data_IF_008013053770
#
_entry.id   IF_008013053770
#
_cell.length_a   1.000
_cell.length_b   1.000
_cell.length_c   1.000
_cell.angle_alpha   90.00
_cell.angle_beta   90.00
_cell.angle_gamma   90.00
#
_symmetry.space_group_name_H-M   'P 1'
#
loop_
_entity.id
_entity.type
_entity.pdbx_description
1 polymer ?
#
# COMPACT_ATOMS: atom_id res chain seq x y z
N UNK A 1 16.91 -35.58 -17.88
CA UNK A 1 16.03 -34.15 -18.10
C UNK A 1 14.57 -34.92 -17.40
N UNK A 2 14.13 -36.04 -17.94
CA UNK A 2 12.29 -36.36 -17.14
C UNK A 2 12.32 -35.93 -15.84
N UNK A 3 13.39 -36.42 -14.75
CA UNK A 3 12.34 -35.40 -13.44
C UNK A 3 12.43 -34.15 -13.35
N UNK A 4 13.95 -33.41 -13.64
CA UNK A 4 13.75 -31.61 -13.72
C UNK A 4 12.22 -31.56 -14.99
N UNK A 5 11.90 -31.91 -15.93
CA UNK A 5 11.11 -31.63 -16.49
C UNK A 5 9.39 -31.94 -15.78
N UNK A 6 9.31 -33.28 -14.90
CA UNK A 6 8.47 -33.06 -14.37
C UNK A 6 8.36 -31.91 -13.32
N UNK A 7 9.24 -32.09 -12.12
CA UNK A 7 9.51 -30.25 -11.69
C UNK A 7 9.06 -28.94 -12.14
N UNK A 8 9.57 -28.80 -13.76
CA UNK A 8 8.69 -27.57 -14.30
C UNK A 8 7.08 -27.61 -14.41
N UNK A 9 6.58 -29.24 -14.84
CA UNK A 9 5.37 -29.28 -15.06
C UNK A 9 4.49 -28.69 -13.84
N UNK A 10 4.86 -30.00 -12.68
CA UNK A 10 4.76 -29.49 -11.47
C UNK A 10 4.38 -28.49 -10.60
N UNK A 11 5.40 -27.47 -11.02
CA UNK A 11 4.92 -25.88 -10.34
C UNK A 11 4.12 -24.97 -11.53
N UNK A 12 3.74 -25.27 -12.96
CA UNK A 12 3.23 -24.87 -13.27
C UNK A 12 2.08 -25.13 -13.43
N UNK A 13 1.27 -26.76 -13.11
CA UNK A 13 0.29 -26.71 -12.79
C UNK A 13 -0.23 -26.28 -11.03
N UNK A 14 0.28 -26.16 -9.93
CA UNK A 14 -0.17 -25.92 -9.12
C UNK A 14 0.05 -24.07 -9.05
N UNK A 15 1.08 -23.31 -10.11
CA UNK A 15 0.72 -21.62 -10.05
C UNK A 15 -0.74 -21.87 -10.94
N UNK A 16 -1.12 -22.69 -11.96
CA UNK A 16 -2.34 -22.38 -12.80
C UNK A 16 -3.62 -22.58 -11.87
N UNK A 17 -3.35 -23.55 -11.13
CA UNK A 17 -4.47 -23.96 -9.61
C UNK A 17 -4.74 -22.96 -9.03
N UNK A 18 -3.47 -22.23 -8.82
CA UNK A 18 -3.74 -20.89 -7.42
C UNK A 18 -4.38 -19.88 -8.50
N UNK A 19 -3.85 -19.63 -9.46
CA UNK A 19 -4.38 -18.52 -10.36
C UNK A 19 -6.06 -18.47 -10.39
N UNK A 20 -6.69 -20.08 -10.89
CA UNK A 20 -7.94 -20.23 -10.93
C UNK A 20 -8.97 -19.96 -9.93
N UNK A 21 -7.86 -20.33 -8.63
CA UNK A 21 -8.54 -20.07 -7.14
C UNK A 21 -8.60 -18.27 -7.08
N UNK A 22 -7.61 -17.79 -7.55
CA UNK A 22 -7.52 -16.50 -7.42
C UNK A 22 -8.04 -15.56 -8.47
N UNK A 23 -8.55 -16.00 -9.52
CA UNK A 23 -9.64 -15.77 -10.26
C UNK A 23 -10.86 -15.13 -9.49
N UNK A 24 -11.28 -16.75 -8.97
CA UNK A 24 -12.19 -16.96 -8.32
C UNK A 24 -12.58 -15.72 -7.32
N UNK A 25 -11.56 -15.43 -6.56
CA UNK A 25 -11.23 -14.51 -5.69
C UNK A 25 -11.74 -12.79 -5.60
N UNK A 26 -11.41 -12.87 -7.12
CA UNK A 26 -11.21 -11.34 -7.55
C UNK A 26 -10.21 -10.81 -7.54
N UNK A 27 -9.08 -11.21 -6.71
CA UNK A 27 -8.19 -11.16 -6.59
C UNK A 27 -6.74 -10.82 -8.42
N UNK A 28 -5.72 -10.39 -8.06
CA UNK A 28 -5.19 -10.16 -8.98
C UNK A 28 -4.22 -11.43 -9.76
N UNK A 29 -4.36 -12.06 -10.79
CA UNK A 29 -3.93 -12.92 -11.41
C UNK A 29 -2.05 -13.07 -11.69
N UNK A 30 -1.49 -14.45 -11.40
CA UNK A 30 -0.43 -14.69 -11.94
C UNK A 30 -0.12 -14.43 -13.91
N UNK A 31 1.06 -14.35 -14.05
CA UNK A 31 1.60 -14.15 -15.26
C UNK A 31 2.06 -15.33 -15.10
N UNK A 32 0.81 -16.39 -15.77
CA UNK A 32 1.10 -17.80 -15.96
C UNK A 32 1.79 -18.05 -17.61
N UNK A 33 1.44 -16.87 -18.59
CA UNK A 33 1.94 -17.17 -19.76
C UNK A 33 2.91 -17.03 -20.39
N UNK A 34 4.15 -16.25 -19.50
CA UNK A 34 5.71 -16.12 -19.15
C UNK A 34 6.04 -17.37 -18.66
N UNK A 35 5.32 -17.97 -17.39
CA UNK A 35 5.97 -19.40 -17.05
C UNK A 35 5.70 -20.83 -18.10
N UNK A 36 4.67 -20.63 -18.31
CA UNK A 36 4.37 -21.75 -19.71
C UNK A 36 5.56 -21.37 -20.62
N UNK A 37 5.77 -20.18 -21.42
CA UNK A 37 6.42 -20.16 -22.21
C UNK A 37 8.27 -20.85 -22.11
N UNK A 38 8.41 -20.65 -20.15
CA UNK A 38 9.47 -20.48 -20.06
C UNK A 38 9.92 -22.71 -19.42
N UNK A 39 8.46 -23.35 -19.26
CA UNK A 39 8.66 -24.41 -19.64
C UNK A 39 8.76 -25.12 -20.91
N UNK A 40 8.28 -24.38 -22.62
CA UNK A 40 8.33 -24.91 -23.38
C UNK A 40 10.18 -24.53 -23.68
N UNK A 41 10.64 -23.72 -23.14
CA UNK A 41 11.94 -23.30 -23.83
C UNK A 41 13.06 -23.93 -23.00
N UNK A 42 12.72 -24.40 -21.36
CA UNK A 42 13.48 -25.19 -20.74
C UNK A 42 13.28 -26.85 -20.85
N UNK A 43 12.28 -27.32 -21.80
CA UNK A 43 11.92 -28.45 -22.32
C UNK A 43 12.77 -29.08 -23.54
N UNK A 44 13.60 -29.85 -22.83
CA UNK A 44 14.92 -30.68 -23.43
C UNK A 44 15.57 -29.74 -23.31
N UNK A 45 15.75 -28.21 -23.07
CA UNK A 45 16.34 -27.41 -23.45
C UNK A 45 16.24 -26.78 -25.07
N UNK A 46 15.24 -26.68 -25.12
CA UNK A 46 14.80 -26.59 -26.60
C UNK A 46 15.46 -24.85 -27.17
N UNK A 47 15.33 -24.21 -25.81
CA UNK A 47 16.00 -22.53 -26.46
C UNK A 47 17.14 -22.43 -25.67
N UNK A 48 17.94 -21.37 -25.42
CA UNK A 48 19.07 -20.99 -25.06
C UNK A 48 18.60 -20.66 -23.01
N UNK A 49 18.23 -21.52 -22.59
CA UNK A 49 17.73 -21.33 -21.13
C UNK A 49 18.45 -22.13 -20.20
N UNK A 50 18.73 -22.19 -19.06
CA UNK A 50 19.36 -22.48 -18.13
C UNK A 50 18.52 -23.33 -16.71
N UNK A 51 18.62 -24.64 -16.62
CA UNK A 51 17.11 -25.58 -16.25
C UNK A 51 18.80 -25.99 -14.75
N UNK A 52 18.41 -25.84 -13.44
CA UNK A 52 19.03 -26.49 -12.04
C UNK A 52 18.27 -27.14 -11.87
N UNK A 53 18.64 -28.49 -11.74
CA UNK A 53 17.39 -29.35 -11.03
C UNK A 53 18.74 -30.65 -10.02
N UNK A 54 18.21 -31.01 -8.70
CA UNK A 54 19.01 -31.66 -8.03
C UNK A 54 17.81 -32.35 -7.34
N UNK A 55 17.33 -33.31 -6.67
CA UNK A 55 16.10 -34.42 -6.06
C UNK A 55 16.65 -34.17 -4.60
N UNK A 56 17.75 -33.84 -3.88
CA UNK A 56 17.94 -33.45 -2.66
C UNK A 56 17.78 -31.87 -2.42
N UNK A 57 17.45 -31.40 -3.13
CA UNK A 57 17.53 -29.70 -3.26
C UNK A 57 18.35 -28.88 -3.89
N UNK A 58 18.26 -27.59 -3.77
CA UNK A 58 19.19 -26.29 -4.54
C UNK A 58 19.60 -25.09 -3.44
N UNK A 59 20.78 -25.03 -3.08
CA UNK A 59 21.23 -23.73 -2.31
C UNK A 59 22.10 -22.74 -3.26
N UNK A 60 21.26 -21.58 -2.90
CA UNK A 60 21.94 -20.47 -3.23
C UNK A 60 21.99 -19.56 -2.62
N UNK A 61 23.76 -19.81 -1.81
CA UNK A 61 24.25 -18.68 -0.64
C UNK A 61 25.61 -17.89 -1.34
N UNK A 62 25.52 -16.82 -0.83
CA UNK A 62 26.33 -15.61 -0.42
C UNK A 62 26.80 -14.87 0.47
N UNK A 63 27.58 -14.47 0.90
CA UNK A 63 27.75 -13.42 2.22
C UNK A 63 27.56 -11.79 1.49
N UNK A 64 27.40 -12.22 0.67
CA UNK A 64 26.63 -10.97 -0.43
C UNK A 64 25.35 -10.94 -1.06
N UNK A 65 25.35 -9.91 -1.45
CA UNK A 65 23.95 -9.65 -1.76
C UNK A 65 23.62 -11.00 -3.26
N UNK A 66 22.46 -11.26 -3.24
CA UNK A 66 21.73 -12.42 -3.85
C UNK A 66 20.75 -11.56 -4.68
N UNK A 67 20.22 -11.65 -6.50
CA UNK A 67 19.48 -11.12 -6.66
C UNK A 67 18.79 -12.11 -7.82
N UNK A 68 17.55 -11.87 -8.12
CA UNK A 68 16.92 -12.85 -9.11
C UNK A 68 16.06 -11.92 -9.70
N UNK A 69 16.30 -11.59 -10.94
CA UNK A 69 15.60 -10.83 -11.62
C UNK A 69 15.51 -11.24 -13.00
N UNK A 70 14.42 -11.01 -13.63
CA UNK A 70 13.67 -11.04 -15.07
C UNK A 70 13.81 -9.55 -15.34
N UNK A 71 13.71 -9.12 -16.82
CA UNK A 71 13.98 -7.87 -17.43
C UNK A 71 12.92 -7.68 -18.31
N UNK A 72 12.19 -8.37 -18.85
CA UNK A 72 11.38 -8.42 -19.91
C UNK A 72 9.46 -9.13 -19.43
N UNK A 73 10.18 -10.23 -18.00
CA UNK A 73 8.90 -11.24 -18.20
C UNK A 73 8.84 -11.23 -16.44
N UNK A 74 7.86 -12.14 -16.09
CA UNK A 74 7.67 -12.14 -14.47
C UNK A 74 8.91 -13.10 -13.73
N UNK A 75 9.17 -13.03 -12.60
CA UNK A 75 9.89 -14.27 -11.66
C UNK A 75 9.05 -15.14 -10.79
N UNK A 76 8.61 -16.33 -11.38
CA UNK A 76 8.02 -16.92 -10.61
C UNK A 76 8.68 -17.54 -9.14
N UNK A 77 7.61 -18.16 -8.20
CA UNK A 77 8.47 -19.00 -7.07
C UNK A 77 7.03 -19.52 -6.58
N UNK A 78 7.37 -21.18 -6.55
CA UNK A 78 6.38 -21.95 -6.58
C UNK A 78 7.11 -23.22 -5.84
N UNK A 79 5.87 -22.94 -4.32
CA UNK A 79 6.83 -24.36 -3.37
C UNK A 79 5.31 -25.11 -3.56
N UNK A 80 5.76 -26.53 -3.16
CA UNK A 80 4.76 -27.52 -2.93
C UNK A 80 4.18 -27.55 -1.60
N UNK A 81 4.47 -26.83 -0.49
CA UNK A 81 4.54 -26.81 0.96
C UNK A 81 4.67 -25.22 1.16
N UNK A 82 5.52 -24.73 1.93
CA UNK A 82 5.34 -23.00 2.27
C UNK A 82 6.80 -22.46 1.46
N UNK A 83 6.07 -20.97 1.23
CA UNK A 83 7.38 -20.26 0.91
C UNK A 83 7.59 -19.59 2.24
N UNK A 84 8.73 -19.73 2.84
CA UNK A 84 9.45 -18.80 3.94
C UNK A 84 10.03 -17.71 2.96
N UNK A 85 10.07 -16.49 3.53
CA UNK A 85 10.92 -15.14 3.26
C UNK A 85 11.25 -14.78 4.68
N UNK A 86 12.48 -14.87 5.19
CA UNK A 86 13.28 -13.99 6.35
C UNK A 86 13.62 -13.36 6.33
N UNK A 87 14.00 -12.29 6.78
CA UNK A 87 14.46 -10.72 6.30
C UNK A 87 15.21 -10.74 7.69
N UNK A 88 16.58 -10.66 8.17
CA UNK A 88 17.22 -9.92 9.28
C UNK A 88 17.07 -8.81 9.64
N UNK A 89 16.00 -7.73 8.83
CA UNK A 89 16.12 -6.49 8.45
C UNK A 89 14.43 -5.69 8.60
N UNK A 90 14.30 -5.96 6.97
CA UNK A 90 13.52 -5.53 6.83
C UNK A 90 12.72 -6.29 4.96
N UNK A 91 11.49 -6.80 5.11
CA UNK A 91 10.68 -7.05 4.27
C UNK A 91 10.05 -6.08 2.96
N UNK A 92 10.62 -5.58 2.19
CA UNK A 92 9.93 -4.49 1.12
C UNK A 92 9.57 -5.00 -0.06
N UNK A 93 8.62 -4.43 -0.22
CA UNK A 93 7.90 -4.98 -1.73
C UNK A 93 6.96 -3.52 -2.44
N UNK A 94 7.68 -3.14 -3.67
CA UNK A 94 7.26 -2.80 -4.47
C UNK A 94 6.77 -2.89 -6.07
N UNK A 95 5.75 -2.61 -5.94
CA UNK A 95 4.93 -3.02 -7.66
C UNK A 95 4.52 -1.86 -8.17
N UNK A 96 4.64 -1.95 -9.06
CA UNK A 96 4.32 -0.63 -10.12
C UNK A 96 2.62 -0.41 -10.69
N UNK A 97 1.75 -1.43 -10.40
CA UNK A 97 0.82 -2.00 -10.69
C UNK A 97 -0.44 -2.20 -9.40
N UNK A 98 -0.21 -3.15 -8.98
CA UNK A 98 -0.53 -4.24 -8.03
C UNK A 98 0.01 -4.99 -6.76
N UNK A 99 -0.55 -4.93 -5.76
CA UNK A 99 0.35 -6.01 -5.20
C UNK A 99 -1.21 -6.87 -4.08
N UNK A 100 -1.40 -7.92 -4.63
CA UNK A 100 -2.07 -8.71 -4.47
C UNK A 100 -1.78 -10.05 -3.33
N UNK A 101 -1.95 -10.23 -2.46
CA UNK A 101 -2.37 -11.42 -1.45
C UNK A 101 -3.49 -12.04 -1.08
N UNK A 102 -3.44 -13.50 -1.37
CA UNK A 102 -4.19 -14.26 -1.75
C UNK A 102 -4.37 -15.52 -0.66
N UNK A 103 -5.13 -16.29 -0.05
CA UNK A 103 -4.97 -17.22 1.07
C UNK A 103 -6.18 -18.36 1.05
N UNK A 104 -6.28 -19.16 0.53
CA UNK A 104 -7.57 -19.99 -0.24
C UNK A 104 -7.99 -20.74 1.06
N UNK A 105 -7.38 -21.24 1.78
CA UNK A 105 -7.09 -22.11 3.26
C UNK A 105 -7.53 -21.70 4.42
N UNK A 106 -6.84 -21.47 5.29
CA UNK A 106 -5.96 -20.99 6.61
C UNK A 106 -6.08 -19.30 7.20
N UNK A 107 -6.52 -18.74 6.01
CA UNK A 107 -6.87 -17.23 6.18
C UNK A 107 -5.68 -16.51 6.29
N UNK A 108 -5.55 -15.13 6.48
CA UNK A 108 -4.58 -14.30 6.58
C UNK A 108 -3.61 -13.64 8.04
N UNK A 109 -2.73 -13.11 8.27
CA UNK A 109 -2.18 -12.95 9.41
C UNK A 109 -1.10 -11.98 9.65
N UNK A 110 -1.49 -10.80 10.00
CA UNK A 110 -0.42 -9.68 10.03
C UNK A 110 -0.06 -8.85 11.04
N UNK A 111 0.88 -9.15 11.65
CA UNK A 111 0.97 -8.73 13.04
C UNK A 111 2.64 -7.67 13.04
N UNK A 112 2.70 -6.79 13.70
CA UNK A 112 3.56 -5.99 14.47
C UNK A 112 4.19 -6.59 15.68
N UNK A 113 5.28 -7.03 16.05
CA UNK A 113 5.53 -7.86 17.02
C UNK A 113 5.88 -6.00 18.01
N UNK A 114 6.45 -5.06 17.59
CA UNK A 114 6.73 -3.84 18.09
C UNK A 114 6.66 -2.96 16.82
N UNK A 115 5.75 -1.80 16.86
CA UNK A 115 6.31 -0.63 15.92
C UNK A 115 4.17 -0.45 15.60
N UNK A 116 4.02 0.33 14.61
CA UNK A 116 2.63 0.45 14.26
C UNK A 116 2.47 -0.37 12.98
N UNK A 117 1.01 -0.77 12.58
CA UNK A 117 0.82 -0.92 11.55
C UNK A 117 0.10 -0.10 10.78
N UNK A 118 0.32 0.58 9.72
CA UNK A 118 0.08 1.43 8.63
C UNK A 118 -0.74 0.46 7.54
N UNK A 119 -2.00 1.11 7.17
CA UNK A 119 -2.35 1.05 5.94
C UNK A 119 -3.59 1.99 5.09
N UNK A 120 -2.99 2.38 4.02
CA UNK A 120 -3.47 3.72 3.84
C UNK A 120 -3.80 3.42 2.27
N UNK A 121 -4.62 3.85 1.53
CA UNK A 121 -4.92 3.93 -0.11
C UNK A 121 -4.54 5.60 -0.16
N UNK A 122 -3.87 5.95 -0.78
CA UNK A 122 -3.06 7.52 -0.79
C UNK A 122 -4.36 8.27 -1.84
N UNK A 123 -4.92 7.57 -2.57
CA UNK A 123 -5.41 8.26 -3.80
C UNK A 123 -6.83 7.40 -4.17
N UNK A 124 -6.96 6.61 -3.20
CA UNK A 124 -8.48 5.49 -3.39
C UNK A 124 -8.85 5.11 -2.05
N UNK A 125 -10.14 4.33 -1.99
CA UNK A 125 -10.49 3.73 -1.00
C UNK A 125 -10.18 2.13 -0.33
N UNK A 126 -10.38 2.22 0.95
CA UNK A 126 -9.98 1.05 1.50
C UNK A 126 -11.31 0.21 1.73
N UNK A 127 -11.63 -0.96 1.27
CA UNK A 127 -12.44 -1.86 1.37
C UNK A 127 -12.03 -2.90 2.42
N UNK A 128 -12.58 -3.40 3.52
CA UNK A 128 -12.58 -4.19 4.36
C UNK A 128 -14.27 -4.38 4.55
N UNK A 129 -14.12 -5.90 4.41
CA UNK A 129 -15.45 -6.93 4.15
C UNK A 129 -14.85 -8.64 4.85
N UNK A 130 -15.86 -8.74 5.44
CA UNK A 130 -16.10 -10.39 6.10
C UNK A 130 -17.58 -10.51 6.32
N UNK A 131 -17.51 -11.90 5.82
CA UNK A 131 -18.50 -12.73 5.84
C UNK A 131 -19.35 -13.16 7.23
N UNK A 132 -18.79 -13.14 8.44
CA UNK A 132 -18.96 -12.86 9.40
C UNK A 132 -18.43 -11.52 10.32
N UNK A 133 -18.15 -11.40 11.73
CA UNK A 133 -18.15 -10.61 12.19
C UNK A 133 -17.06 -9.62 11.98
N UNK A 134 -16.51 -8.32 11.57
CA UNK A 134 -15.44 -7.55 12.21
C UNK A 134 -15.67 -6.97 13.86
N UNK A 135 -14.30 -7.29 14.08
CA UNK A 135 -13.81 -6.44 15.23
C UNK A 135 -12.52 -5.36 15.31
N UNK A 136 -13.07 -3.93 15.56
CA UNK A 136 -11.77 -3.10 15.88
C UNK A 136 -11.81 -2.50 17.09
N UNK A 137 -10.87 -2.80 17.73
CA UNK A 137 -10.69 -3.36 19.29
C UNK A 137 -9.20 -2.17 19.57
N UNK A 138 -9.40 -1.30 20.58
CA UNK A 138 -8.22 -0.85 21.57
C UNK A 138 -8.31 -0.98 22.58
N UNK A 139 -6.71 -2.01 23.17
CA UNK A 139 -6.98 -2.89 24.16
C UNK A 139 -6.61 -2.08 25.64
N UNK A 140 -5.53 -0.86 25.27
CA UNK A 140 -5.22 0.09 26.23
C UNK A 140 -5.56 1.84 26.02
N UNK A 141 -5.61 1.90 24.35
CA UNK A 141 -5.76 3.10 23.61
C UNK A 141 -7.49 3.67 23.32
N UNK A 142 -7.30 4.53 22.29
CA UNK A 142 -8.60 4.95 21.78
C UNK A 142 -8.98 4.31 20.31
N UNK A 143 -10.25 4.31 19.46
CA UNK A 143 -10.87 4.03 18.73
C UNK A 143 -10.85 5.26 18.00
N UNK A 144 -10.50 5.81 17.07
CA UNK A 144 -10.79 7.12 16.35
C UNK A 144 -11.31 6.66 14.57
N UNK A 145 -12.39 7.25 14.56
CA UNK A 145 -13.06 6.78 13.52
C UNK A 145 -13.29 8.43 12.86
N UNK A 146 -12.44 9.13 11.68
CA UNK A 146 -12.63 10.15 11.47
C UNK A 146 -13.45 9.80 9.75
N UNK A 147 -14.20 11.21 9.33
CA UNK A 147 -14.06 11.51 7.65
C UNK A 147 -14.19 12.78 7.41
N UNK A 148 -13.85 13.08 6.31
CA UNK A 148 -13.63 14.47 5.75
C UNK A 148 -15.28 14.88 5.68
N UNK A 149 -15.97 14.07 4.59
CA UNK A 149 -17.05 14.78 4.28
C UNK A 149 -18.40 13.89 4.96
N UNK A 150 -18.38 12.86 5.07
CA UNK A 150 -19.64 12.16 5.93
C UNK A 150 -19.10 10.43 6.36
N UNK A 151 -19.56 10.27 7.71
CA UNK A 151 -19.15 8.89 8.16
C UNK A 151 -21.11 8.40 8.68
N UNK A 152 -21.17 7.22 8.28
CA UNK A 152 -22.15 6.33 7.98
C UNK A 152 -22.31 5.20 8.89
N UNK A 153 -22.99 4.73 10.15
CA UNK A 153 -22.87 3.26 10.40
C UNK A 153 -24.27 3.30 10.29
N UNK A 154 -24.69 1.93 9.31
CA UNK A 154 -26.02 1.15 9.70
C UNK A 154 -25.98 -0.22 9.78
N UNK A 155 -27.03 -0.42 10.48
CA UNK A 155 -27.24 -2.00 10.74
C UNK A 155 -29.15 -2.00 10.60
N UNK A 156 -29.86 -3.02 10.04
CA UNK A 156 -31.18 -3.47 9.57
C UNK A 156 -31.76 -2.08 9.50
N UNK A 157 -31.38 -1.62 8.37
CA UNK A 157 -32.03 0.10 8.45
C UNK A 157 -31.89 1.16 9.40
N UNK A 158 -31.35 0.68 10.53
CA UNK A 158 -30.99 2.06 11.46
C UNK A 158 -29.59 2.49 10.90
N UNK A 159 -29.84 3.70 11.04
CA UNK A 159 -28.19 4.24 11.38
C UNK A 159 -27.90 5.37 12.21
N UNK A 160 -26.65 5.49 12.22
CA UNK A 160 -26.07 7.12 12.55
C UNK A 160 -25.21 7.50 11.67
N UNK A 161 -25.28 8.75 11.10
CA UNK A 161 -24.82 10.04 10.01
C UNK A 161 -24.25 11.03 10.65
N UNK A 162 -23.19 10.94 10.07
CA UNK A 162 -21.86 12.48 10.93
C UNK A 162 -21.93 13.16 9.42
N UNK A 163 -22.45 14.41 9.14
CA UNK A 163 -21.96 15.50 8.03
C UNK A 163 -22.73 16.59 7.67
N UNK A 164 -22.22 17.52 7.73
CA UNK A 164 -22.04 18.80 7.17
C UNK A 164 -22.53 19.42 8.49
N UNK A 165 -21.97 18.73 10.03
CA UNK A 165 -21.91 19.46 11.29
C UNK A 165 -23.45 18.81 11.78
N UNK A 166 -23.75 18.14 11.11
CA UNK A 166 -25.32 17.39 11.77
C UNK A 166 -25.26 16.08 12.35
N UNK A 167 -25.98 15.76 13.21
CA UNK A 167 -25.95 14.04 13.66
C UNK A 167 -27.21 14.08 13.25
N UNK A 168 -27.30 12.84 12.20
CA UNK A 168 -28.72 12.24 12.11
C UNK A 168 -29.07 11.15 12.67
N UNK A 169 -30.06 10.59 13.41
CA UNK A 169 -30.21 9.16 14.00
C UNK A 169 -31.65 8.75 13.58
N UNK A 170 -31.62 7.89 12.39
CA UNK A 170 -32.58 7.37 11.66
C UNK A 170 -32.97 5.90 11.82
N UNK A 171 -33.99 5.58 12.12
CA UNK A 171 -34.63 3.93 12.32
C UNK A 171 -35.69 3.75 12.18
N UNK A 172 -36.45 2.30 11.88
CA UNK A 172 -37.43 2.26 10.98
C UNK A 172 -38.62 1.90 12.18
N UNK A 173 -38.02 1.59 13.73
CA UNK A 173 -38.71 1.29 14.91
C UNK A 173 -38.18 2.58 15.80
N UNK A 174 -37.92 1.82 17.27
CA UNK A 174 -37.73 3.12 18.32
C UNK A 174 -36.19 3.63 18.30
N UNK A 175 -36.04 4.18 18.65
CA UNK A 175 -34.50 5.02 19.62
C UNK A 175 -34.88 4.97 20.76
N UNK A 176 -34.37 3.67 21.28
CA UNK A 176 -34.69 3.36 23.29
C UNK A 176 -33.03 4.17 23.77
N UNK A 177 -33.55 5.63 24.37
CA UNK A 177 -32.62 6.25 25.03
C UNK A 177 -32.82 5.85 26.64
N UNK A 178 -31.53 4.48 27.61
CA UNK A 178 -31.58 4.04 28.85
C UNK A 178 -30.79 5.09 29.57
N UNK A 179 -31.19 6.62 30.28
CA UNK A 179 -30.59 7.13 30.82
C UNK A 179 -30.65 8.08 32.07
N UNK A 180 -29.99 7.91 33.02
CA UNK A 180 -30.42 9.14 33.84
C UNK A 180 -30.89 10.19 34.08
N UNK A 181 -30.20 11.12 32.88
CA UNK A 181 -30.52 12.35 32.30
C UNK A 181 -30.31 12.44 30.85
N UNK A 182 -30.94 13.28 29.78
CA UNK A 182 -30.54 13.85 28.93
C UNK A 182 -30.55 15.39 28.86
N UNK A 183 -29.17 16.02 28.72
CA UNK A 183 -29.06 17.77 28.68
C UNK A 183 -28.93 18.37 27.13
N UNK A 184 -30.22 19.07 26.81
CA UNK A 184 -29.96 19.77 25.83
C UNK A 184 -29.00 21.58 26.02
N UNK A 185 -27.68 21.32 25.43
CA UNK A 185 -27.11 22.39 25.84
C UNK A 185 -26.97 22.96 24.24
N UNK A 186 -26.28 24.23 24.88
CA UNK A 186 -25.78 24.84 23.25
C UNK A 186 -25.01 24.29 22.41
N UNK A 187 -24.94 24.71 21.02
CA UNK A 187 -23.90 24.04 19.92
C UNK A 187 -22.45 23.92 20.65
N UNK A 188 -22.17 22.85 19.98
CA UNK A 188 -20.69 22.77 20.89
C UNK A 188 -19.59 22.09 19.36
N UNK A 189 -18.66 22.23 18.52
CA UNK A 189 -17.81 22.38 17.88
C UNK A 189 -15.90 21.17 18.21
N UNK A 190 -15.74 20.72 17.69
CA UNK A 190 -14.74 19.79 17.94
C UNK A 190 -14.03 19.46 16.79
N UNK A 191 -12.65 20.19 16.36
CA UNK A 191 -12.08 20.02 15.00
C UNK A 191 -11.00 19.03 15.53
N UNK A 192 -11.24 18.41 14.19
CA UNK A 192 -9.52 17.18 14.17
C UNK A 192 -9.40 17.79 12.95
N UNK A 193 -8.40 18.10 12.86
CA UNK A 193 -7.15 18.35 11.87
C UNK A 193 -7.95 17.55 10.57
N UNK A 194 -7.61 17.85 9.66
CA UNK A 194 -8.08 16.61 8.52
C UNK A 194 -6.88 15.69 8.41
N UNK A 195 -6.93 14.68 8.22
CA UNK A 195 -5.60 13.70 7.94
C UNK A 195 -4.98 14.14 6.25
N UNK A 196 -3.96 14.26 6.26
CA UNK A 196 -3.51 14.67 5.36
C UNK A 196 -2.15 13.73 4.57
N UNK A 197 -3.00 12.58 3.94
CA UNK A 197 -2.47 11.61 3.14
C UNK A 197 -1.11 12.02 2.40
N UNK A 198 0.15 11.92 2.93
CA UNK A 198 1.21 12.44 2.15
C UNK A 198 1.23 11.73 0.39
N UNK A 199 0.73 13.11 -0.23
CA UNK A 199 1.06 13.06 -1.75
C UNK A 199 2.16 12.65 -2.11
N UNK A 200 2.30 11.75 -3.68
CA UNK A 200 3.35 11.59 -3.98
C UNK A 200 4.35 12.60 -4.17
N UNK A 201 5.46 12.12 -4.63
CA UNK A 201 6.87 12.98 -5.46
C UNK A 201 7.04 14.46 -4.59
N UNK A 202 7.84 13.98 -4.11
CA UNK A 202 8.88 14.62 -2.80
C UNK A 202 9.61 15.69 -4.06
N UNK A 203 9.81 17.30 -4.11
CA UNK A 203 10.23 17.77 -5.03
C UNK A 203 11.35 19.11 -4.32
N UNK A 204 12.29 19.50 -4.20
CA UNK A 204 12.85 20.91 -3.21
C UNK A 204 13.70 21.25 -4.22
N UNK A 205 13.90 22.32 -4.12
CA UNK A 205 14.89 23.59 -4.33
C UNK A 205 16.23 23.44 -3.68
N UNK A 206 17.36 24.27 -4.24
CA UNK A 206 18.54 24.86 -3.77
C UNK A 206 18.50 26.02 -4.56
N UNK A 207 18.29 26.98 -3.77
CA UNK A 207 18.41 28.61 -3.93
C UNK A 207 20.09 29.20 -4.47
N UNK A 208 20.54 29.24 -5.57
CA UNK A 208 21.59 30.02 -5.97
C UNK A 208 21.77 31.14 -6.47
N UNK A 209 22.07 32.00 -6.14
CA UNK A 209 22.67 33.35 -6.86
C UNK A 209 23.00 33.27 -8.18
N UNK A 210 22.36 33.96 -9.51
CA UNK A 210 22.11 33.52 -10.68
C UNK A 210 23.69 34.11 -10.99
N UNK A 211 24.44 35.31 -10.35
CA UNK A 211 25.45 36.19 -10.60
C UNK A 211 26.57 35.12 -10.44
N UNK A 212 26.70 34.70 -8.83
CA UNK A 212 27.54 34.24 -8.75
C UNK A 212 27.62 32.53 -7.90
N UNK A 213 26.59 32.26 -8.66
CA UNK A 213 26.25 30.51 -8.70
C UNK A 213 26.38 30.10 -7.15
N UNK A 214 26.67 31.10 -6.21
CA UNK A 214 26.59 30.45 -4.54
C UNK A 214 25.11 30.16 -4.14
N UNK A 215 25.55 29.50 -3.10
CA UNK A 215 23.91 29.27 -1.95
C UNK A 215 23.66 30.37 -1.66
N UNK A 216 22.03 30.53 -1.75
CA UNK A 216 21.52 31.63 -1.23
C UNK A 216 20.92 31.11 0.11
N UNK A 217 21.25 31.04 1.49
CA UNK A 217 20.97 30.65 2.70
C UNK A 217 19.45 31.63 3.65
N UNK A 218 19.14 30.87 3.97
CA UNK A 218 17.64 31.98 4.64
C UNK A 218 16.69 33.16 4.22
N UNK A 219 16.88 32.42 2.77
CA UNK A 219 16.10 33.79 1.84
C UNK A 219 14.56 33.34 1.94
N UNK A 220 13.92 34.27 2.06
CA UNK A 220 12.23 34.10 1.80
C UNK A 220 12.03 33.51 0.61
N UNK A 221 11.45 32.46 -0.02
CA UNK A 221 10.67 32.00 -0.52
C UNK A 221 8.99 31.21 -0.90
N UNK A 222 8.79 31.72 -2.51
CA UNK A 222 6.92 30.99 -2.44
C UNK A 222 7.56 30.16 -3.71
N UNK A 223 6.90 29.08 -3.37
CA UNK A 223 6.42 27.79 -4.05
C UNK A 223 5.03 27.94 -4.84
N UNK A 224 5.21 27.66 -6.15
CA UNK A 224 3.68 27.64 -6.55
C UNK A 224 3.91 26.63 -7.25
N UNK A 225 2.72 25.66 -7.11
CA UNK A 225 2.01 24.44 -7.68
C UNK A 225 1.64 24.35 -9.24
N UNK A 226 1.77 23.88 -10.34
CA UNK A 226 0.55 23.74 -11.22
C UNK A 226 -0.86 23.97 -10.74
N UNK A 227 -1.09 23.71 -9.66
CA UNK A 227 -2.95 23.16 -9.30
C UNK A 227 -2.71 24.52 -8.64
N UNK A 228 -1.95 25.56 -8.73
CA UNK A 228 -2.27 27.12 -7.90
C UNK A 228 -1.69 26.75 -5.99
N UNK A 229 -1.79 25.89 -5.83
CA UNK A 229 -1.02 25.87 -4.14
C UNK A 229 0.04 26.47 -3.76
N UNK A 230 -0.54 27.19 -2.67
CA UNK A 230 1.51 28.21 -2.64
C UNK A 230 2.13 27.74 -1.44
N UNK A 231 3.04 27.63 -1.33
CA UNK A 231 4.25 27.00 -0.22
C UNK A 231 4.82 28.39 -0.04
N UNK A 232 4.80 28.95 1.12
CA UNK A 232 6.12 30.15 1.31
C UNK A 232 6.94 29.47 2.65
N UNK A 233 8.12 29.80 2.56
CA UNK A 233 9.50 29.65 3.60
C UNK A 233 10.24 30.21 3.72
N UNK A 234 11.58 29.66 4.39
CA UNK A 234 12.84 30.15 4.27
C UNK A 234 13.91 29.08 4.09
N UNK A 235 14.83 29.65 3.03
CA UNK A 235 15.88 28.41 3.17
C UNK A 235 16.85 28.33 4.27
N UNK A 236 16.84 26.76 4.04
CA UNK A 236 17.92 26.44 5.25
C UNK A 236 19.28 26.84 5.04
N UNK A 237 20.25 26.75 5.71
CA UNK A 237 21.92 26.84 6.07
C UNK A 237 22.55 26.56 4.62
N UNK A 238 22.11 25.07 3.97
CA UNK A 238 22.13 24.75 2.57
C UNK A 238 21.58 25.31 1.33
N UNK A 239 20.99 26.41 1.31
CA UNK A 239 20.09 27.20 0.54
C UNK A 239 18.71 26.31 -0.07
N UNK A 240 18.42 25.29 0.98
CA UNK A 240 17.26 24.24 0.36
C UNK A 240 15.78 24.80 0.93
N UNK A 241 15.17 24.41 -0.14
CA UNK A 241 13.43 24.46 0.44
C UNK A 241 13.07 23.63 1.06
N UNK A 242 11.73 23.53 1.70
CA UNK A 242 10.89 22.42 2.69
C UNK A 242 10.65 21.94 1.40
N UNK A 243 10.23 20.29 1.72
CA UNK A 243 9.96 19.70 0.67
C UNK A 243 8.35 19.97 0.23
N UNK A 244 8.26 19.90 -1.04
CA UNK A 244 6.68 19.78 -1.07
C UNK A 244 6.55 18.34 -2.32
N UNK A 245 4.98 18.30 -1.73
CA UNK A 245 4.83 16.91 -2.08
C UNK A 245 3.27 17.23 -3.28
N UNK A 246 3.69 16.49 -3.91
CA UNK A 246 2.67 16.63 -5.61
C UNK A 246 1.98 15.23 -5.40
N UNK A 247 0.39 14.70 -6.08
CA UNK A 247 0.04 13.64 -6.31
C UNK A 247 0.56 13.31 -7.66
N UNK A 248 0.80 14.09 -8.03
CA UNK A 248 1.51 13.15 -9.65
C UNK A 248 3.16 14.78 -10.20
N UNK A 249 4.08 14.02 -11.01
CA UNK A 249 4.69 14.92 -11.07
C UNK A 249 4.43 16.57 -12.02
N UNK A 250 4.57 17.36 -11.34
CA UNK A 250 4.27 18.77 -11.66
C UNK A 250 5.20 19.43 -11.45
N UNK A 251 5.47 20.75 -12.54
CA UNK A 251 6.15 21.58 -12.39
C UNK A 251 5.90 22.36 -11.44
N UNK A 252 6.96 22.48 -10.57
CA UNK A 252 6.89 23.77 -9.29
C UNK A 252 8.09 25.04 -9.91
N UNK A 253 7.22 25.97 -9.47
CA UNK A 253 7.97 27.26 -9.73
C UNK A 253 8.07 28.01 -8.39
N UNK A 254 9.29 28.48 -8.36
CA UNK A 254 10.05 29.25 -6.98
C UNK A 254 10.14 30.76 -7.56
N UNK A 255 9.96 31.26 -6.67
CA UNK A 255 9.90 32.88 -6.58
C UNK A 255 10.85 33.02 -5.19
N UNK A 256 11.83 33.84 -5.10
CA UNK A 256 12.56 34.85 -4.26
C UNK A 256 11.23 35.73 -3.64
N UNK A 257 11.25 35.90 -2.62
CA UNK A 257 10.33 37.28 -1.59
C UNK A 257 11.66 38.20 -1.24
#
# INVERSE_FOLDING_TARGET
>A
MSEAISQLETALSLARSLSQAVQTAQAHEGDIASQQQLNKSLNELSAAGMLLHAPEGVGIVSPKAVRIASGGESVGVMSGHNTDISAGKSFTVAASDAVSLFAQGQGMKLFAGKGKIEIQAQSDAILATAQKDIEIRSAEGKVEISANSELVLTCGGAYIKLSGGNIELGCPSNILLKSANVQKMGAADFRVPPVELPKGFEERFTVKDQKTGEIVPFSRYRITTEKGQIFEGRTDAAGKTASVFTATPESLKIELL
#
